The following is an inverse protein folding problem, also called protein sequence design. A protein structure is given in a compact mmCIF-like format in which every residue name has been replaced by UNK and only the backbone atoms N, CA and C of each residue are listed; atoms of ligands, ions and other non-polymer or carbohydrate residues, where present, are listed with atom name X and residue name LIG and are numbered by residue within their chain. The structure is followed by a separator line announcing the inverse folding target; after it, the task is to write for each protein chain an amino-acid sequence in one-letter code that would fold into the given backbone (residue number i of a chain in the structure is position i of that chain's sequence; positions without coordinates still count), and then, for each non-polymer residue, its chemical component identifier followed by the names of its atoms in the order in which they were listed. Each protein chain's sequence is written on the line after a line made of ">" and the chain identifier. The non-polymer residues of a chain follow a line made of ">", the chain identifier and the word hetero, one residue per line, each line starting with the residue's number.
data_IF_088165015748
#
_entry.id   IF_088165015748
#
_cell.length_a   1.000
_cell.length_b   1.000
_cell.length_c   1.000
_cell.angle_alpha   90.00
_cell.angle_beta   90.00
_cell.angle_gamma   90.00
#
_symmetry.space_group_name_H-M   'P 1'
#
loop_
_entity.id
_entity.type
_entity.pdbx_description
1 polymer ?
#
# COMPACT_ATOMS: atom_id res chain seq x y z
N UNK A 1 -16.57 4.84 -22.45
CA UNK A 1 -15.78 4.70 -21.07
C UNK A 1 -16.00 5.17 -19.87
N UNK A 2 -16.74 6.04 -19.24
CA UNK A 2 -17.81 6.46 -18.01
C UNK A 2 -18.80 5.78 -17.69
N UNK A 3 -19.17 5.36 -18.77
CA UNK A 3 -20.87 4.44 -18.72
C UNK A 3 -20.13 2.26 -18.57
N UNK A 4 -18.99 1.97 -19.19
CA UNK A 4 -18.41 0.63 -18.70
C UNK A 4 -17.78 0.61 -17.51
N UNK A 5 -16.74 1.66 -17.40
CA UNK A 5 -16.09 1.94 -15.71
C UNK A 5 -17.39 1.40 -14.36
N UNK A 6 -19.01 2.54 -14.67
CA UNK A 6 -19.90 2.76 -13.68
C UNK A 6 -20.28 1.03 -13.36
N UNK A 7 -20.21 0.56 -14.94
CA UNK A 7 -21.37 -0.90 -15.32
C UNK A 7 -20.22 -2.27 -14.19
N UNK A 8 -19.07 -2.04 -14.79
CA UNK A 8 -18.01 -2.77 -14.35
C UNK A 8 -17.81 -2.38 -12.31
N UNK A 9 -18.06 -1.18 -11.61
CA UNK A 9 -17.97 -0.88 -10.07
C UNK A 9 -19.22 -1.51 -9.69
N UNK A 10 -20.32 -1.26 -10.32
CA UNK A 10 -21.85 -1.55 -9.99
C UNK A 10 -21.72 -3.15 -9.80
N UNK A 11 -21.32 -4.29 -10.31
CA UNK A 11 -20.97 -5.42 -10.53
C UNK A 11 -20.21 -5.62 -9.67
N UNK A 12 -19.25 -5.14 -9.46
CA UNK A 12 -18.11 -5.30 -8.40
C UNK A 12 -18.74 -4.77 -6.92
N UNK A 13 -19.43 -3.95 -6.59
CA UNK A 13 -20.29 -3.53 -5.48
C UNK A 13 -21.06 -4.57 -4.98
N UNK A 14 -21.91 -5.47 -6.04
CA UNK A 14 -22.90 -6.28 -5.93
C UNK A 14 -22.24 -7.58 -5.43
N UNK A 15 -20.60 -7.59 -6.29
CA UNK A 15 -20.50 -9.20 -5.99
C UNK A 15 -19.73 -8.76 -4.02
N UNK A 16 -19.28 -7.36 -3.49
CA UNK A 16 -19.20 -6.95 -2.40
C UNK A 16 -20.21 -7.71 -1.15
N UNK A 17 -21.40 -7.26 -1.59
CA UNK A 17 -22.52 -7.45 -0.76
C UNK A 17 -22.75 -8.83 -1.05
N UNK A 18 -23.05 -9.54 -2.71
CA UNK A 18 -23.59 -11.11 -2.82
C UNK A 18 -23.01 -11.46 -3.50
N UNK A 19 -21.94 -12.22 -2.83
CA UNK A 19 -21.12 -13.20 -4.02
C UNK A 19 -21.69 -13.87 -4.85
N UNK A 20 -22.94 -14.49 -4.56
CA UNK A 20 -23.34 -15.65 -5.00
C UNK A 20 -24.22 -15.31 -5.78
N UNK A 21 -24.73 -13.97 -6.26
CA UNK A 21 -25.33 -13.11 -7.49
C UNK A 21 -25.19 -13.89 -8.86
N UNK A 22 -25.48 -13.99 -9.81
CA UNK A 22 -24.89 -13.93 -11.30
C UNK A 22 -24.52 -13.03 -11.89
N UNK A 23 -25.12 -11.70 -10.78
CA UNK A 23 -24.39 -10.50 -12.11
C UNK A 23 -23.35 -9.74 -11.00
N UNK A 24 -22.85 -10.38 -9.74
CA UNK A 24 -21.93 -10.14 -8.99
C UNK A 24 -20.23 -10.49 -9.91
N UNK A 25 -19.75 -9.89 -9.98
CA UNK A 25 -18.54 -10.03 -10.71
C UNK A 25 -17.12 -9.10 -9.82
N UNK A 26 -16.32 -9.54 -9.52
CA UNK A 26 -14.74 -8.64 -9.28
C UNK A 26 -14.78 -8.08 -10.26
N UNK A 27 -13.99 -6.50 -9.82
CA UNK A 27 -13.86 -5.41 -11.24
C UNK A 27 -12.62 -6.17 -11.81
N UNK A 28 -12.93 -6.29 -13.09
CA UNK A 28 -11.91 -6.26 -14.04
C UNK A 28 -11.29 -4.82 -14.42
N UNK A 29 -10.12 -4.37 -14.42
CA UNK A 29 -10.32 -3.03 -14.44
C UNK A 29 -8.44 -3.45 -15.32
N UNK A 30 -8.33 -4.19 -15.46
CA UNK A 30 -6.74 -4.83 -15.84
C UNK A 30 -6.61 -4.32 -17.33
N UNK A 31 -5.33 -3.21 -17.20
CA UNK A 31 -4.87 -2.32 -18.11
C UNK A 31 -5.64 -0.66 -18.62
N UNK A 32 -6.94 -0.71 -17.61
CA UNK A 32 -7.75 0.04 -17.91
C UNK A 32 -6.81 1.76 -17.90
N UNK A 33 -7.01 2.84 -18.46
CA UNK A 33 -6.72 4.22 -18.28
C UNK A 33 -7.91 4.54 -16.96
N UNK A 34 -7.41 5.12 -15.59
CA UNK A 34 -7.70 5.45 -15.00
C UNK A 34 -6.76 7.08 -14.38
N UNK A 35 -6.03 7.11 -15.32
CA UNK A 35 -5.68 8.25 -15.42
C UNK A 35 -6.48 9.58 -14.85
N UNK A 36 -5.85 10.16 -13.54
CA UNK A 36 -6.20 11.52 -13.00
C UNK A 36 -8.00 11.09 -12.46
N UNK A 37 -8.35 9.92 -12.34
CA UNK A 37 -9.50 9.51 -12.19
C UNK A 37 -10.18 9.69 -10.42
N UNK A 38 -11.20 10.76 -10.02
CA UNK A 38 -11.51 10.60 -8.68
C UNK A 38 -11.97 9.31 -8.29
N UNK A 39 -10.89 8.52 -7.16
CA UNK A 39 -11.76 6.89 -7.23
C UNK A 39 -11.53 7.25 -5.43
N UNK A 40 -12.18 8.37 -4.66
CA UNK A 40 -11.43 8.41 -3.15
C UNK A 40 -12.94 8.01 -2.90
N UNK A 41 -12.83 7.24 -1.69
CA UNK A 41 -13.53 6.30 -1.00
C UNK A 41 -13.95 5.37 -1.99
N UNK A 42 -13.37 4.77 -2.85
CA UNK A 42 -14.04 3.55 -3.80
C UNK A 42 -14.04 2.51 -3.34
N UNK A 43 -14.72 1.23 -3.15
CA UNK A 43 -14.45 -0.15 -2.30
C UNK A 43 -14.05 -1.00 -4.23
N UNK A 44 -12.58 -0.60 -3.93
CA UNK A 44 -11.87 -1.88 -5.20
C UNK A 44 -11.65 -2.87 -4.42
N UNK A 45 -12.00 -3.30 -3.26
CA UNK A 45 -11.18 -4.83 -2.32
C UNK A 45 -11.63 -6.10 -3.52
N UNK A 46 -10.46 -6.47 -3.74
CA UNK A 46 -9.79 -7.77 -4.30
C UNK A 46 -10.33 -7.57 -5.88
N UNK A 47 -10.04 -6.05 -6.44
CA UNK A 47 -10.45 -5.66 -7.61
C UNK A 47 -9.05 -6.08 -8.80
N UNK A 48 -9.20 -6.81 -9.94
CA UNK A 48 -7.83 -7.10 -10.60
C UNK A 48 -7.41 -5.32 -11.19
N UNK A 49 -6.67 -4.92 -11.33
CA UNK A 49 -6.23 -3.59 -11.20
C UNK A 49 -4.46 -3.67 -12.51
N UNK A 50 -4.93 -4.93 -12.35
CA UNK A 50 -3.22 -5.22 -13.04
C UNK A 50 -2.65 -4.41 -14.59
N UNK A 51 -1.93 -3.71 -14.30
CA UNK A 51 -1.08 -2.88 -15.66
C UNK A 51 -2.30 -1.81 -15.55
N UNK A 52 -2.79 -1.27 -14.49
CA UNK A 52 -4.00 -0.24 -14.92
C UNK A 52 -3.21 0.76 -14.96
N UNK A 53 -3.67 2.08 -16.02
CA UNK A 53 -3.22 3.61 -15.43
C UNK A 53 -3.79 4.46 -14.59
N UNK A 54 -3.01 4.40 -13.18
CA UNK A 54 -3.69 5.11 -12.21
C UNK A 54 -3.02 6.61 -12.41
N UNK A 55 -2.48 7.10 -13.07
CA UNK A 55 -0.99 8.48 -12.99
C UNK A 55 -1.91 9.02 -12.49
N UNK A 56 -1.53 10.00 -11.64
CA UNK A 56 -2.29 11.10 -10.99
C UNK A 56 -3.54 11.31 -10.29
N UNK A 57 -4.19 10.04 -10.09
CA UNK A 57 -5.69 9.46 -9.83
C UNK A 57 -5.80 9.08 -8.16
N UNK A 58 -7.24 10.14 -8.01
CA UNK A 58 -7.10 10.21 -6.26
C UNK A 58 -7.69 8.95 -5.95
N UNK A 59 -7.22 8.21 -5.06
CA UNK A 59 -7.42 7.25 -4.42
C UNK A 59 -7.56 6.98 -3.05
N UNK A 60 -7.97 8.18 -2.31
CA UNK A 60 -7.92 8.88 -0.98
C UNK A 60 -9.03 8.28 -0.21
N UNK A 61 -8.46 6.94 0.81
CA UNK A 61 -9.50 6.59 1.93
C UNK A 61 -9.84 5.22 0.27
N UNK A 62 -9.66 5.18 -0.03
CA UNK A 62 -10.38 4.17 -0.86
C UNK A 62 -9.66 2.88 -0.44
N UNK A 63 -10.39 1.40 -0.74
CA UNK A 63 -10.34 0.35 -0.28
C UNK A 63 -9.61 -0.24 -0.95
N UNK A 64 -8.23 -1.02 -1.30
CA UNK A 64 -7.57 -1.71 -2.18
C UNK A 64 -7.23 -3.14 -1.65
N UNK A 65 -7.76 -3.38 -0.27
CA UNK A 65 -7.41 -4.60 0.35
C UNK A 65 -7.47 -5.75 -0.61
N UNK A 66 -6.26 -7.03 -0.85
CA UNK A 66 -6.04 -7.75 -1.48
C UNK A 66 -6.48 -7.34 -3.17
N UNK A 67 -6.49 -6.01 -3.86
CA UNK A 67 -6.46 -5.66 -4.83
C UNK A 67 -5.10 -6.24 -5.84
N UNK A 68 -5.31 -6.79 -7.11
CA UNK A 68 -4.39 -6.85 -7.91
C UNK A 68 -4.02 -5.37 -8.63
N UNK A 69 -2.51 -5.12 -8.20
CA UNK A 69 -1.97 -3.76 -8.50
C UNK A 69 -1.06 -3.83 -9.24
N UNK A 70 -0.55 -5.35 -9.87
CA UNK A 70 0.79 -5.86 -10.26
C UNK A 70 1.46 -4.94 -11.43
N UNK A 71 2.30 -4.24 -11.97
CA UNK A 71 2.64 -3.39 -12.93
C UNK A 71 1.60 -2.44 -13.23
N UNK A 72 0.85 -1.88 -12.52
CA UNK A 72 0.23 -0.68 -12.49
C UNK A 72 1.16 0.65 -11.96
N UNK A 73 0.30 1.47 -12.95
CA UNK A 73 1.31 2.69 -13.13
C UNK A 73 0.04 3.77 -11.96
N UNK A 74 0.99 4.31 -10.96
CA UNK A 74 0.69 4.56 -9.27
C UNK A 74 1.39 6.18 -9.47
N UNK A 75 2.21 6.15 -10.40
CA UNK A 75 2.70 7.66 -10.42
C UNK A 75 2.57 9.20 -10.09
N UNK A 76 2.43 10.14 -9.18
CA UNK A 76 1.56 10.93 -8.73
C UNK A 76 0.07 10.71 -8.25
N UNK A 77 0.35 9.01 -7.90
CA UNK A 77 -1.26 9.21 -7.40
C UNK A 77 -1.54 9.51 -5.50
N UNK A 78 -2.56 9.95 -5.58
CA UNK A 78 -2.60 10.35 -3.93
C UNK A 78 -3.92 8.95 -3.28
N UNK A 79 -2.73 8.28 -2.26
CA UNK A 79 -2.96 6.97 -2.38
C UNK A 79 -3.06 7.46 -0.38
N UNK A 80 -3.46 8.37 -0.06
CA UNK A 80 -3.50 8.66 1.15
C UNK A 80 -4.34 8.23 2.03
N UNK A 81 -4.28 7.41 3.72
CA UNK A 81 -4.90 6.79 4.05
C UNK A 81 -6.09 5.47 3.24
N UNK A 82 -5.78 5.06 1.97
CA UNK A 82 -5.86 4.28 1.85
C UNK A 82 -5.79 2.59 2.00
N UNK A 83 -6.39 1.82 1.86
CA UNK A 83 -6.52 0.41 2.65
C UNK A 83 -5.63 -0.65 1.64
N UNK A 84 -4.68 -0.55 1.64
CA UNK A 84 -3.47 -1.73 0.75
C UNK A 84 -3.36 -2.95 1.09
N UNK A 85 -4.17 -3.26 2.41
CA UNK A 85 -3.48 -4.81 2.90
C UNK A 85 -3.79 -5.70 1.96
N UNK A 86 -2.84 -6.40 2.33
CA UNK A 86 -2.47 -8.12 0.99
C UNK A 86 -2.08 -7.20 -0.47
N UNK A 87 -2.25 -6.28 -0.48
CA UNK A 87 -2.89 -5.73 -2.04
C UNK A 87 -1.68 -6.87 -2.81
N UNK A 88 -1.35 -6.43 -4.06
CA UNK A 88 -0.58 -6.85 -5.24
C UNK A 88 0.32 -5.77 -5.89
N UNK A 89 1.01 -5.16 -5.45
CA UNK A 89 1.82 -4.02 -5.82
C UNK A 89 2.99 -4.24 -6.41
N UNK A 90 3.15 -5.76 -6.89
CA UNK A 90 4.74 -6.26 -7.27
C UNK A 90 5.04 -5.24 -8.68
N UNK A 91 5.87 -5.22 -8.88
CA UNK A 91 6.60 -4.25 -10.12
C UNK A 91 5.57 -2.83 -10.84
N UNK A 92 4.92 -2.00 -9.53
CA UNK A 92 4.02 -0.74 -9.83
C UNK A 92 4.55 0.33 -9.69
N UNK A 93 4.81 0.80 -10.39
CA UNK A 93 5.81 2.22 -10.79
C UNK A 93 4.97 3.13 -9.89
N UNK A 94 4.97 3.54 -8.08
CA UNK A 94 4.62 4.26 -7.30
C UNK A 94 5.16 5.51 -7.56
N UNK A 95 6.00 5.77 -8.16
CA UNK A 95 6.97 7.37 -7.72
C UNK A 95 6.18 8.63 -8.04
N UNK A 96 6.76 9.45 -7.02
CA UNK A 96 5.92 10.36 -6.37
C UNK A 96 4.18 10.25 -5.88
N UNK A 97 3.88 8.93 -5.66
CA UNK A 97 2.66 8.72 -5.08
C UNK A 97 2.85 8.98 -3.55
N UNK A 98 1.45 10.00 -2.84
CA UNK A 98 1.03 10.26 -1.72
C UNK A 98 0.60 9.12 -0.64
N UNK A 99 1.39 8.35 0.07
CA UNK A 99 1.21 7.25 0.98
C UNK A 99 1.17 7.77 2.12
N UNK A 100 1.08 8.70 2.25
CA UNK A 100 0.62 9.00 3.81
C UNK A 100 -0.52 8.04 4.65
N UNK A 101 -0.18 7.95 5.42
CA UNK A 101 -1.33 7.04 6.11
C UNK A 101 -2.02 5.99 5.65
N UNK A 102 -1.35 5.42 4.33
CA UNK A 102 -1.64 4.07 3.76
C UNK A 102 -1.27 2.66 4.48
N UNK A 103 -2.23 2.06 4.66
CA UNK A 103 -2.15 0.73 5.33
C UNK A 103 -1.69 -0.30 4.13
N UNK A 104 -0.25 -0.57 3.75
CA UNK A 104 0.24 -1.42 3.57
C UNK A 104 0.93 -2.52 3.88
N UNK A 105 0.38 -3.12 5.04
CA UNK A 105 0.62 -4.34 6.17
C UNK A 105 0.42 -5.23 5.12
N UNK A 106 1.21 -6.51 5.01
CA UNK A 106 1.12 -7.76 4.12
C UNK A 106 1.25 -7.44 2.66
N UNK A 107 1.22 -6.15 1.99
CA UNK A 107 1.07 -5.77 1.00
C UNK A 107 2.54 -6.26 -0.08
N UNK A 108 2.44 -6.67 -1.12
CA UNK A 108 3.79 -7.25 -2.19
C UNK A 108 4.18 -6.07 -2.33
N UNK A 109 5.41 -5.20 -2.52
CA UNK A 109 5.49 -3.97 -3.05
C UNK A 109 7.41 -4.92 -3.62
N UNK A 110 7.30 -6.17 -3.95
CA UNK A 110 8.55 -6.49 -5.05
C UNK A 110 8.86 -5.74 -6.09
N UNK A 111 9.88 -5.20 -6.37
CA UNK A 111 10.38 -4.18 -7.68
C UNK A 111 9.49 -3.63 -7.85
N UNK A 112 9.04 -3.17 -6.75
CA UNK A 112 8.04 -1.59 -7.13
C UNK A 112 8.77 -0.37 -6.82
N UNK A 113 8.91 0.48 -8.16
CA UNK A 113 9.26 1.80 -7.96
C UNK A 113 8.87 2.52 -7.06
N UNK A 114 9.29 2.80 -5.62
CA UNK A 114 9.14 3.82 -4.77
C UNK A 114 9.51 5.29 -4.78
N UNK A 115 10.16 5.64 -5.71
CA UNK A 115 11.02 7.11 -5.92
C UNK A 115 9.93 8.01 -5.21
N UNK A 116 10.39 9.14 -4.48
CA UNK A 116 10.11 10.41 -4.11
C UNK A 116 8.55 9.88 -3.25
N UNK A 117 8.40 9.06 -2.70
CA UNK A 117 6.83 8.58 -1.66
C UNK A 117 7.27 8.39 -0.72
N UNK A 118 8.80 8.94 -0.40
CA UNK A 118 8.70 8.80 1.46
C UNK A 118 9.17 7.53 2.52
N UNK A 119 8.64 6.26 1.17
CA UNK A 119 8.14 5.08 2.09
C UNK A 119 9.95 4.22 1.41
N UNK A 120 10.46 3.79 2.73
CA UNK A 120 11.83 2.83 2.71
C UNK A 120 11.18 1.74 2.92
N UNK A 121 11.62 0.80 2.10
CA UNK A 121 11.46 -0.62 2.02
C UNK A 121 12.98 -1.18 2.31
N UNK A 122 12.65 -1.69 4.10
CA UNK A 122 13.81 -2.60 3.90
C UNK A 122 13.14 -4.11 4.16
N UNK A 123 13.63 -5.20 3.16
CA UNK A 123 13.74 -6.50 3.35
C UNK A 123 14.42 -7.25 4.35
N UNK A 124 14.34 -8.05 5.38
CA UNK A 124 14.71 -8.48 5.93
C UNK A 124 14.29 -10.27 5.89
N UNK A 125 15.10 -11.09 6.57
CA UNK A 125 14.70 -12.36 6.19
C UNK A 125 13.06 -13.10 6.42
N UNK A 126 12.72 -12.53 7.28
CA UNK A 126 11.31 -13.14 8.01
C UNK A 126 10.35 -11.68 7.78
N UNK A 127 10.69 -10.49 7.71
CA UNK A 127 10.05 -9.74 7.43
C UNK A 127 10.23 -8.53 6.51
N UNK A 128 9.20 -7.56 6.34
CA UNK A 128 9.06 -5.86 5.45
C UNK A 128 8.91 -5.25 6.56
N UNK A 129 9.91 -4.07 6.47
CA UNK A 129 9.62 -3.05 7.41
C UNK A 129 9.23 -1.83 6.09
N UNK A 130 8.66 -1.17 6.38
CA UNK A 130 8.03 -0.16 5.50
C UNK A 130 8.23 1.29 6.55
N UNK A 131 8.86 1.97 6.04
CA UNK A 131 9.70 3.15 6.55
C UNK A 131 8.94 4.26 6.46
N UNK A 132 8.13 5.40 7.00
CA UNK A 132 7.75 6.37 6.52
C UNK A 132 8.21 7.78 7.94
N UNK A 133 8.42 8.88 6.97
CA UNK A 133 8.88 9.70 8.37
C UNK A 133 7.87 9.62 9.49
N UNK A 134 6.30 9.54 9.70
CA UNK A 134 5.75 10.06 10.64
C UNK A 134 5.68 8.04 11.29
N UNK A 135 5.86 6.85 10.22
CA UNK A 135 5.62 5.76 11.00
C UNK A 135 5.94 4.53 10.44
N UNK A 136 6.96 3.78 11.46
CA UNK A 136 7.72 2.45 10.69
C UNK A 136 6.22 1.18 11.32
N UNK A 137 6.57 0.33 9.75
CA UNK A 137 5.73 -0.99 10.13
C UNK A 137 6.39 -1.50 10.14
N UNK A 138 6.76 -2.70 11.08
CA UNK A 138 7.37 -4.00 10.96
C UNK A 138 6.74 -5.23 10.90
N UNK A 139 6.35 -5.96 10.05
CA UNK A 139 5.43 -6.85 9.50
C UNK A 139 4.13 -6.36 9.45
N UNK A 140 3.25 -6.64 10.72
CA UNK A 140 1.78 -6.08 11.23
C UNK A 140 1.56 -4.85 12.17
N UNK A 141 2.61 -4.50 12.87
CA UNK A 141 2.65 -4.07 13.68
C UNK A 141 2.93 -2.32 13.26
N UNK A 142 2.53 -1.54 13.57
CA UNK A 142 3.23 -0.17 13.01
C UNK A 142 3.69 0.55 14.89
N UNK A 143 4.58 1.68 14.28
CA UNK A 143 5.46 2.02 15.62
C UNK A 143 5.52 3.90 14.99
N UNK A 144 5.31 4.18 16.31
CA UNK A 144 5.99 5.96 16.13
C UNK A 144 7.09 5.45 16.02
N UNK A 145 8.30 6.19 15.31
CA UNK A 145 9.35 6.26 15.39
C UNK A 145 10.16 6.85 16.72
N UNK A 146 9.23 8.31 16.78
CA UNK A 146 10.37 8.36 18.10
C UNK A 146 10.33 7.56 19.26
N UNK A 147 8.92 7.12 19.36
CA UNK A 147 8.96 6.20 20.75
C UNK A 147 9.35 4.83 20.65
N UNK A 148 9.57 3.97 19.03
CA UNK A 148 10.30 2.74 19.03
C UNK A 148 11.75 3.26 18.99
N UNK A 149 13.11 4.19 19.02
CA UNK A 149 13.96 4.58 18.67
C UNK A 149 14.45 4.65 19.94
N UNK A 150 12.79 5.18 21.17
CA UNK A 150 13.26 5.08 22.51
C UNK A 150 13.35 4.44 23.30
N UNK A 151 12.46 3.36 23.51
CA UNK A 151 11.74 2.51 24.30
C UNK A 151 11.56 0.79 23.73
N UNK A 152 12.50 0.89 21.97
CA UNK A 152 12.36 -0.37 21.63
C UNK A 152 11.12 -0.98 21.39
N UNK A 153 10.89 -1.88 20.77
CA UNK A 153 9.80 -2.90 20.50
C UNK A 153 8.57 -3.11 21.13
N UNK A 154 8.66 -2.60 22.76
CA UNK A 154 8.17 -2.89 23.28
C UNK A 154 8.42 -4.34 24.51
N UNK A 155 7.69 -4.27 26.07
CA UNK A 155 7.82 -5.48 26.89
C UNK A 155 6.92 -6.33 26.34
N UNK A 156 6.01 -6.68 25.68
CA UNK A 156 5.08 -7.81 25.04
C UNK A 156 5.50 -8.50 24.14
N UNK A 157 7.12 -7.97 23.40
CA UNK A 157 7.67 -8.40 22.34
C UNK A 157 8.01 -9.86 22.50
N UNK A 158 8.11 -10.54 22.13
CA UNK A 158 8.74 -11.98 22.35
C UNK A 158 10.26 -11.76 21.91
N UNK A 159 11.26 -13.02 22.31
CA UNK A 159 12.42 -13.18 22.36
C UNK A 159 13.01 -12.74 20.94
N UNK A 160 12.14 -13.50 19.47
CA UNK A 160 12.33 -13.57 18.82
C UNK A 160 11.98 -12.02 18.06
N UNK A 161 11.31 -11.30 18.58
CA UNK A 161 10.81 -10.84 18.13
C UNK A 161 12.02 -9.36 18.57
N UNK A 162 12.49 -9.67 19.47
CA UNK A 162 13.27 -8.67 19.76
C UNK A 162 14.85 -8.75 19.32
N UNK A 163 15.19 -10.20 19.05
CA UNK A 163 16.45 -10.51 18.38
C UNK A 163 16.38 -9.95 17.60
N UNK A 164 15.12 -9.89 16.60
CA UNK A 164 14.87 -9.28 15.44
C UNK A 164 15.37 -8.15 15.26
N UNK A 165 14.78 -7.14 16.00
CA UNK A 165 14.59 -5.62 16.15
C UNK A 165 15.82 -5.11 15.94
N UNK A 166 17.07 -5.94 17.29
CA UNK A 166 18.32 -5.46 17.68
C UNK A 166 19.33 -5.44 16.36
N UNK A 167 19.58 -6.64 15.76
CA UNK A 167 19.52 -6.95 14.52
C UNK A 167 19.23 -6.12 13.31
N UNK A 168 17.78 -5.64 13.15
CA UNK A 168 17.66 -4.81 11.89
C UNK A 168 17.47 -3.16 12.88
N UNK A 169 17.75 -2.89 13.75
CA UNK A 169 17.79 -1.41 14.41
C UNK A 169 18.48 -0.40 13.40
N UNK A 170 19.68 -1.01 13.21
CA UNK A 170 20.89 0.08 12.85
C UNK A 170 20.19 1.09 11.14
N UNK A 171 19.77 -0.32 10.59
CA UNK A 171 19.32 -0.01 9.53
C UNK A 171 17.83 0.60 9.24
N UNK A 172 16.83 -0.13 10.19
CA UNK A 172 15.80 0.94 10.09
C UNK A 172 16.21 2.46 10.23
N UNK A 173 16.92 2.81 11.51
CA UNK A 173 17.16 3.78 12.04
C UNK A 173 18.29 4.82 10.67
N UNK A 174 19.10 4.58 10.22
CA UNK A 174 19.43 4.85 9.15
C UNK A 174 18.77 5.14 8.06
N UNK A 175 18.45 4.35 7.69
CA UNK A 175 16.62 4.68 6.47
C UNK A 175 15.60 5.79 7.17
N UNK A 176 15.38 5.72 8.37
CA UNK A 176 14.50 6.84 8.87
C UNK A 176 15.33 7.89 9.03
N UNK A 177 16.46 8.22 8.98
CA UNK A 177 17.31 9.63 9.62
C UNK A 177 17.26 9.85 8.01
N UNK A 178 17.37 9.20 6.97
CA UNK A 178 18.04 9.47 5.71
C UNK A 178 16.62 10.94 5.13
N UNK A 179 15.48 10.03 5.57
CA UNK A 179 13.77 11.11 5.21
C UNK A 179 14.31 12.08 5.91
N UNK A 180 14.73 12.11 6.76
CA UNK A 180 14.81 13.47 7.86
C UNK A 180 15.64 14.56 7.05
N UNK A 181 16.83 14.30 6.01
CA UNK A 181 17.60 15.16 5.58
C UNK A 181 17.09 15.45 4.25
N UNK A 182 16.09 15.44 3.29
CA UNK A 182 15.44 15.41 2.25
C UNK A 182 14.48 16.33 1.96
N UNK A 183 14.64 17.36 3.32
CA UNK A 183 14.38 18.69 2.84
C UNK A 183 14.88 19.84 2.27
#
# INVERSE_FOLDING_TARGET
>A
MKTELRRKLWRHALYLRRPGSRFAQRADLSYANLSYADLSYANLSYANLRGADLSCAILRYANLRGANLSCAILSCANLSYAILRYANLSYANLSYADLIDADLSYANLSCANLRGTGLILLQAEQYTAYIQREQITIGCTTFDPSGLFANGIGEEADESDRELWERNRPAILAAWESLEVSE
#
